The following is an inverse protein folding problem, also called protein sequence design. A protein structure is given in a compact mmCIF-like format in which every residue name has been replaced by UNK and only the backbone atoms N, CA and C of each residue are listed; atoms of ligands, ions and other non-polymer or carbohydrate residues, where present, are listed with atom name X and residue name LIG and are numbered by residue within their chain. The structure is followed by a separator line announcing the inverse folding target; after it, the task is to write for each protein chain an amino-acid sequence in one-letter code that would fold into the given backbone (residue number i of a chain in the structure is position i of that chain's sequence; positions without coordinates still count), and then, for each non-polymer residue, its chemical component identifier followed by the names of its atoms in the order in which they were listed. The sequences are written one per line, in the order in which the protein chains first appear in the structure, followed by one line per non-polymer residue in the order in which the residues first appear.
data_IF_118310265867
#
_entry.id   IF_118310265867
#
_cell.length_a   1.000
_cell.length_b   1.000
_cell.length_c   1.000
_cell.angle_alpha   90.00
_cell.angle_beta   90.00
_cell.angle_gamma   90.00
#
_symmetry.space_group_name_H-M   'P 1'
#
loop_
_entity.id
_entity.type
_entity.pdbx_description
1 polymer ?
#
# COMPACT_ATOMS: atom_id res chain seq x y z
N UNK A 1 -8.17 20.52 10.60
CA UNK A 1 -8.03 19.56 10.66
C UNK A 1 -7.78 18.46 9.75
N UNK A 2 -7.02 18.53 8.34
CA UNK A 2 -7.22 17.89 7.19
C UNK A 2 -6.74 16.40 7.47
N UNK A 3 -7.49 15.61 7.70
CA UNK A 3 -7.22 14.01 7.67
C UNK A 3 -6.45 13.97 6.41
N UNK A 4 -5.42 13.80 6.45
CA UNK A 4 -4.26 13.42 5.31
C UNK A 4 -4.36 11.75 5.12
N UNK A 5 -5.76 10.88 4.63
CA UNK A 5 -6.08 9.75 4.74
C UNK A 5 -5.21 9.44 3.42
N UNK A 6 -4.49 8.49 3.08
CA UNK A 6 -4.23 7.61 1.62
C UNK A 6 -3.93 8.52 0.58
N UNK A 7 -3.91 9.69 0.56
CA UNK A 7 -3.31 9.82 -1.01
C UNK A 7 -1.87 11.05 -0.69
N UNK A 8 -1.01 10.80 -0.11
CA UNK A 8 0.49 10.92 0.23
C UNK A 8 0.96 9.61 -0.34
N UNK A 9 0.75 8.65 -0.59
CA UNK A 9 1.30 7.71 -1.45
C UNK A 9 1.36 7.82 -2.97
N UNK A 10 1.00 8.66 -3.29
CA UNK A 10 0.92 8.72 -4.79
C UNK A 10 1.80 9.84 -5.04
N UNK A 11 1.93 10.99 -4.21
CA UNK A 11 2.58 12.29 -4.57
C UNK A 11 4.21 11.95 -4.37
N UNK A 12 4.61 11.12 -3.21
CA UNK A 12 6.32 10.61 -3.18
C UNK A 12 6.76 10.15 -4.46
N UNK A 13 8.16 10.05 -4.28
CA UNK A 13 8.89 9.75 -5.20
C UNK A 13 9.37 7.88 -4.82
N UNK A 14 9.68 7.59 -6.09
CA UNK A 14 9.72 5.54 -5.44
C UNK A 14 10.50 5.31 -4.69
N UNK A 15 11.84 6.71 -3.93
CA UNK A 15 12.39 5.96 -3.04
C UNK A 15 11.78 6.29 -1.45
N UNK A 16 11.04 6.93 -1.25
CA UNK A 16 10.26 7.22 -0.28
C UNK A 16 8.87 6.17 -0.23
N UNK A 17 8.41 6.37 -1.12
CA UNK A 17 7.15 4.92 -1.45
C UNK A 17 8.11 3.47 -0.96
N UNK A 18 9.46 3.48 -1.43
CA UNK A 18 9.96 1.93 -0.68
C UNK A 18 9.81 1.91 0.37
N UNK A 19 10.61 2.89 1.08
CA UNK A 19 11.17 3.22 2.48
C UNK A 19 9.77 2.75 3.34
N UNK A 20 8.60 3.58 2.95
CA UNK A 20 7.83 3.22 3.84
C UNK A 20 6.74 1.89 3.70
N UNK A 21 6.92 1.43 2.16
CA UNK A 21 6.96 0.26 2.11
C UNK A 21 7.51 -1.09 3.10
N UNK A 22 8.61 -0.63 3.35
CA UNK A 22 9.53 -1.61 4.37
C UNK A 22 8.84 -1.29 5.71
N UNK A 23 8.97 -0.09 5.72
CA UNK A 23 8.39 0.04 7.08
C UNK A 23 6.54 -1.07 7.14
N UNK A 24 5.89 -0.89 6.38
CA UNK A 24 4.78 -1.23 6.80
C UNK A 24 4.88 -2.53 6.52
N UNK A 25 5.74 -2.84 5.71
CA UNK A 25 5.47 -4.81 5.83
C UNK A 25 5.85 -5.46 7.20
N UNK A 26 6.86 -4.44 7.68
CA UNK A 26 7.17 -4.92 9.16
C UNK A 26 6.20 -4.64 9.98
N UNK A 27 5.07 -4.05 10.26
CA UNK A 27 3.06 -3.63 10.62
C UNK A 27 2.46 -4.43 10.76
N UNK A 28 2.40 -4.98 9.17
CA UNK A 28 1.47 -5.67 8.99
C UNK A 28 1.57 -7.41 9.30
N UNK A 29 0.21 -7.43 8.90
CA UNK A 29 0.09 -9.41 9.11
C UNK A 29 0.58 -10.02 8.51
N UNK A 30 0.87 -11.27 8.26
CA UNK A 30 1.93 -12.41 7.26
C UNK A 30 0.68 -12.53 6.24
N UNK A 31 -0.50 -12.53 6.22
CA UNK A 31 -2.06 -12.67 5.26
C UNK A 31 -1.77 -11.38 4.59
N UNK A 32 -1.19 -10.08 5.18
CA UNK A 32 -1.46 -8.65 4.40
C UNK A 32 -0.35 -9.07 3.65
N UNK A 33 1.23 -9.47 4.19
CA UNK A 33 2.03 -9.29 3.43
C UNK A 33 1.51 -10.79 2.33
N UNK A 34 1.25 -11.83 2.18
CA UNK A 34 0.77 -12.98 1.71
C UNK A 34 0.22 -12.19 0.25
N UNK A 35 -0.69 -11.29 0.65
CA UNK A 35 -1.98 -10.48 -0.39
C UNK A 35 -1.49 -9.62 -1.07
N UNK A 36 -0.04 -8.89 -0.85
CA UNK A 36 0.90 -7.91 -1.42
C UNK A 36 1.85 -9.14 -2.69
N UNK A 37 1.89 -10.38 -1.83
CA UNK A 37 2.81 -11.34 -3.21
C UNK A 37 2.10 -11.32 -4.20
N UNK A 38 0.78 -11.51 -4.03
CA UNK A 38 -0.26 -12.26 -4.49
C UNK A 38 -0.38 -10.95 -5.57
N UNK A 39 -0.53 -9.89 -5.00
CA UNK A 39 -1.25 -8.55 -5.89
C UNK A 39 0.45 -7.93 -7.08
N UNK A 40 1.75 -8.55 -6.61
CA UNK A 40 2.56 -8.40 -7.48
C UNK A 40 3.06 -9.83 -8.72
N UNK A 41 2.33 -10.39 -8.18
CA UNK A 41 2.60 -11.52 -9.29
C UNK A 41 1.50 -11.36 -10.09
N UNK A 42 -0.11 -10.61 -9.96
CA UNK A 42 -0.67 -10.88 -10.70
C UNK A 42 -0.72 -9.05 -11.47
N UNK A 43 -0.12 -8.43 -10.95
CA UNK A 43 0.31 -7.26 -11.71
C UNK A 43 1.72 -7.07 -12.37
N UNK A 44 2.28 -8.27 -12.60
CA UNK A 44 3.29 -8.61 -12.92
C UNK A 44 4.79 -7.42 -12.53
N UNK A 45 4.77 -7.09 -11.38
CA UNK A 45 5.45 -6.27 -11.15
C UNK A 45 6.33 -6.67 -9.73
N UNK A 46 7.62 -5.91 -10.46
CA UNK A 46 8.97 -6.36 -9.71
C UNK A 46 8.82 -6.02 -7.62
N UNK A 47 8.47 -5.52 -7.11
CA UNK A 47 8.25 -4.74 -6.24
C UNK A 47 7.04 -4.21 -5.59
N UNK A 48 6.59 -4.31 -4.43
CA UNK A 48 5.12 -3.94 -3.74
C UNK A 48 5.26 -1.90 -4.40
N UNK A 49 6.30 -0.99 -4.44
CA UNK A 49 6.08 0.03 -5.05
C UNK A 49 5.53 0.49 -6.39
N UNK A 50 5.76 -0.78 -7.13
CA UNK A 50 5.37 -0.78 -8.47
C UNK A 50 3.98 -1.43 -8.35
N UNK A 51 3.48 -2.22 -7.43
CA UNK A 51 1.98 -2.31 -7.01
C UNK A 51 1.04 -1.16 -6.93
N UNK A 52 1.45 -0.87 -5.63
CA UNK A 52 1.09 0.40 -5.10
C UNK A 52 0.95 1.32 -6.25
N UNK A 53 1.60 1.83 -7.17
CA UNK A 53 1.43 2.37 -8.19
C UNK A 53 1.08 2.34 -8.98
N UNK A 54 0.64 0.75 -9.40
CA UNK A 54 -0.65 0.07 -10.51
C UNK A 54 -1.93 0.31 -9.76
N UNK A 55 -2.51 0.19 -8.63
CA UNK A 55 -3.46 0.51 -8.13
C UNK A 55 -3.81 1.86 -8.12
N UNK A 56 -3.34 2.31 -8.27
CA UNK A 56 -3.04 3.91 -7.65
C UNK A 56 -3.44 4.72 -9.35
N UNK A 57 -2.94 4.38 -9.99
CA UNK A 57 -3.11 4.46 -11.54
C UNK A 57 -4.57 4.69 -11.90
N UNK A 58 -5.25 3.52 -11.58
CA UNK A 58 -6.93 3.88 -11.53
C UNK A 58 -7.51 4.60 -11.14
N UNK A 59 -7.12 5.55 -10.12
CA UNK A 59 -7.76 6.67 -9.14
C UNK A 59 -8.55 6.12 -8.34
N UNK A 60 -8.34 5.05 -8.03
CA UNK A 60 -9.16 4.64 -6.93
C UNK A 60 -8.62 3.69 -6.21
N UNK A 61 -7.24 3.58 -5.33
CA UNK A 61 -6.74 3.07 -5.23
C UNK A 61 -7.33 1.96 -4.15
N UNK A 62 -8.45 2.33 -2.71
CA UNK A 62 -9.16 1.53 -2.19
C UNK A 62 -9.63 -0.09 -3.13
N UNK A 63 -10.71 0.72 -3.85
CA UNK A 63 -11.61 -0.29 -4.50
C UNK A 63 -10.60 -1.01 -5.88
N UNK A 64 -9.08 -0.77 -6.25
CA UNK A 64 -8.60 -1.55 -6.71
C UNK A 64 -7.26 -2.64 -5.41
N UNK A 65 -7.24 -1.86 -4.28
CA UNK A 65 -6.83 -2.85 -3.51
C UNK A 65 -8.09 -4.04 -3.07
N UNK A 66 -9.05 -3.15 -2.92
CA UNK A 66 -10.03 -4.63 -2.42
C UNK A 66 -10.56 -5.73 -3.30
N UNK A 67 -9.68 -5.74 -4.89
CA UNK A 67 -9.86 -6.75 -5.80
C UNK A 67 -8.62 -8.24 -4.98
N UNK A 68 -7.94 -7.50 -4.40
CA UNK A 68 -6.70 -8.30 -3.88
C UNK A 68 -6.29 -8.29 -2.23
N UNK A 69 -7.13 -7.46 -1.79
CA UNK A 69 -7.02 -7.47 -0.09
C UNK A 69 -8.56 -7.26 0.55
N UNK A 70 -8.63 -8.13 1.92
CA UNK A 70 -10.26 -7.95 2.58
C UNK A 70 -10.02 -6.25 3.47
N UNK A 71 -11.26 -6.12 3.44
CA UNK A 71 -11.02 -4.59 4.04
C UNK A 71 -10.34 -4.39 5.32
N UNK A 72 -9.92 -5.26 6.54
CA UNK A 72 -9.17 -5.62 7.58
C UNK A 72 -7.75 -5.23 6.44
N UNK A 73 -7.15 -6.43 5.73
CA UNK A 73 -5.75 -6.27 5.67
C UNK A 73 -5.83 -4.78 4.95
N UNK A 74 -6.60 -3.97 4.28
CA UNK A 74 -6.62 -2.81 3.42
C UNK A 74 -6.69 -1.82 4.97
N UNK A 75 -7.14 -1.55 5.86
CA UNK A 75 -7.77 -1.10 6.99
C UNK A 75 -6.19 -1.51 7.93
N UNK A 76 -5.78 -2.18 7.96
CA UNK A 76 -4.14 -2.78 8.73
C UNK A 76 -2.77 -2.01 7.55
N UNK A 77 -3.09 -1.83 6.63
CA UNK A 77 -2.47 -1.25 5.53
C UNK A 77 -2.37 0.07 5.74
N UNK A 78 -3.54 0.34 5.77
CA UNK A 78 -3.67 1.97 5.89
C UNK A 78 -3.13 2.68 7.40
N UNK A 79 -3.21 1.92 8.35
CA UNK A 79 -2.73 2.59 9.76
C UNK A 79 -0.81 1.90 9.88
N UNK A 80 -0.63 1.01 9.23
CA UNK A 80 0.84 0.62 8.90
C UNK A 80 1.62 2.00 8.38
N UNK A 81 0.87 2.09 7.19
CA UNK A 81 1.27 3.83 6.39
C UNK A 81 1.09 4.56 7.01
N UNK A 82 0.36 5.02 7.74
CA UNK A 82 -0.15 6.01 8.84
C UNK A 82 0.59 6.23 10.37
N UNK A 83 1.49 4.61 10.46
CA UNK A 83 2.64 4.84 11.41
C UNK A 83 3.87 4.87 10.68
N UNK A 84 4.66 4.72 9.69
CA UNK A 84 5.34 4.46 8.73
C UNK A 84 5.54 5.88 8.80
N UNK A 85 4.11 6.76 8.06
CA UNK A 85 4.58 8.36 7.82
C UNK A 85 4.01 9.09 8.75
N UNK A 86 4.72 8.86 10.37
CA UNK A 86 4.34 10.20 11.01
C UNK A 86 5.01 11.86 10.47
N UNK A 87 3.81 12.42 10.12
CA UNK A 87 3.56 13.91 9.74
C UNK A 87 5.09 14.45 10.87
#
# INVERSE_FOLDING_TARGET
KHSRNSRDLLGKNDEQLKSELECIQSIISQSANDSFDTAQQYLGCEDRSCVIRKLCEGGDLEGAMAQHFTQDQITEIHNAATACDPD
#
